data_IF_372364866884
#
_entry.id   IF_372364866884
#
_cell.length_a   1.000
_cell.length_b   1.000
_cell.length_c   1.000
_cell.angle_alpha   90.00
_cell.angle_beta   90.00
_cell.angle_gamma   90.00
#
_symmetry.space_group_name_H-M   'P 1'
#
loop_
_entity.id
_entity.type
_entity.pdbx_description
1 polymer ?
#
# COMPACT_ATOMS: atom_id res chain seq x y z
N UNK A 1 -8.07 -23.72 -14.06
CA UNK A 1 -6.73 -23.45 -13.87
C UNK A 1 -6.25 -22.12 -14.22
N UNK A 2 -5.63 -20.94 -13.71
CA UNK A 2 -5.66 -20.17 -14.11
C UNK A 2 -4.82 -19.73 -15.46
N UNK A 3 -5.16 -18.20 -16.44
CA UNK A 3 -4.41 -18.35 -17.62
C UNK A 3 -3.26 -17.90 -17.93
N UNK A 4 -2.41 -17.52 -18.90
CA UNK A 4 -1.17 -17.16 -18.66
C UNK A 4 -1.00 -15.48 -18.51
N UNK A 5 -2.69 -14.72 -18.91
CA UNK A 5 -3.25 -13.35 -18.59
C UNK A 5 -2.78 -13.37 -17.05
N UNK A 6 -3.50 -14.21 -15.95
CA UNK A 6 -3.49 -13.80 -14.82
C UNK A 6 -2.16 -14.36 -14.20
N UNK A 7 -1.32 -15.39 -14.87
CA UNK A 7 -0.37 -15.08 -13.75
C UNK A 7 1.09 -14.05 -13.74
N UNK A 8 0.73 -13.75 -15.28
CA UNK A 8 1.52 -12.57 -15.48
C UNK A 8 0.94 -11.47 -14.57
N UNK A 9 -0.44 -10.96 -14.44
CA UNK A 9 -1.01 -9.91 -13.74
C UNK A 9 -0.56 -9.87 -12.41
N UNK A 10 -0.34 -11.19 -11.94
CA UNK A 10 0.39 -11.33 -9.90
C UNK A 10 2.00 -11.10 -10.05
N UNK A 11 2.61 -11.42 -11.60
CA UNK A 11 3.65 -11.03 -11.71
C UNK A 11 4.42 -9.54 -11.58
N UNK A 12 3.32 -8.95 -12.52
CA UNK A 12 3.35 -7.58 -12.01
C UNK A 12 3.07 -6.93 -11.12
N UNK A 13 2.13 -7.43 -10.43
CA UNK A 13 1.49 -6.69 -9.04
C UNK A 13 2.77 -6.70 -7.92
N UNK A 14 3.13 -8.08 -8.04
CA UNK A 14 4.23 -8.86 -7.13
C UNK A 14 5.32 -7.42 -7.03
N UNK A 15 6.11 -7.25 -8.36
CA UNK A 15 6.68 -6.41 -8.61
C UNK A 15 6.92 -4.87 -8.35
N UNK A 16 5.28 -4.28 -8.53
CA UNK A 16 4.93 -2.98 -8.47
C UNK A 16 5.37 -2.74 -6.91
N UNK A 17 5.06 -4.06 -6.06
CA UNK A 17 4.65 -3.72 -4.68
C UNK A 17 5.79 -4.08 -3.34
N UNK A 18 6.89 -4.44 -4.73
CA UNK A 18 8.31 -5.00 -4.30
C UNK A 18 7.92 -6.14 -3.22
N UNK A 19 7.20 -6.90 -3.31
CA UNK A 19 7.07 -8.12 -2.67
C UNK A 19 7.90 -9.06 -3.23
N UNK A 20 8.84 -9.99 -1.80
CA UNK A 20 10.12 -10.80 -2.27
C UNK A 20 8.87 -11.65 -2.30
N UNK A 21 9.50 -12.73 -2.40
CA UNK A 21 9.50 -14.37 -2.94
C UNK A 21 8.91 -15.09 -1.60
N UNK A 22 9.67 -14.77 -0.54
CA UNK A 22 9.04 -15.24 0.87
C UNK A 22 8.29 -14.77 1.21
N UNK A 23 7.92 -13.50 1.38
CA UNK A 23 6.57 -12.48 1.48
C UNK A 23 5.31 -12.76 0.55
N UNK A 24 5.63 -13.81 -0.81
CA UNK A 24 4.58 -14.00 -1.61
C UNK A 24 3.94 -15.52 -1.21
N UNK A 25 5.22 -16.51 -0.94
CA UNK A 25 4.56 -17.27 -0.28
C UNK A 25 3.50 -17.36 1.00
N UNK A 26 3.95 -16.40 2.23
CA UNK A 26 3.57 -16.15 3.52
C UNK A 26 2.19 -15.63 3.08
N UNK A 27 1.78 -14.84 2.32
CA UNK A 27 0.38 -14.71 1.42
C UNK A 27 -0.21 -15.65 0.92
N UNK A 28 0.18 -16.76 0.41
CA UNK A 28 -0.35 -17.82 -0.15
C UNK A 28 -1.09 -18.59 0.90
N UNK A 29 0.03 -19.06 1.01
CA UNK A 29 -0.02 -19.90 2.64
C UNK A 29 -1.26 -18.90 3.60
N UNK A 30 -0.77 -17.81 4.15
CA UNK A 30 -2.16 -17.21 5.27
C UNK A 30 -3.55 -17.26 4.61
N UNK A 31 -3.53 -16.43 3.62
CA UNK A 31 -5.28 -16.17 2.65
C UNK A 31 -5.38 -17.32 2.25
N UNK A 32 -4.66 -18.68 1.87
CA UNK A 32 -5.49 -19.38 0.73
C UNK A 32 -4.77 -20.68 1.18
N UNK A 33 -4.08 -21.29 2.04
CA UNK A 33 -3.98 -21.98 2.29
C UNK A 33 -3.30 -22.66 1.32
N UNK A 34 -2.38 -22.60 0.70
CA UNK A 34 -1.57 -23.03 -0.66
C UNK A 34 -0.03 -23.01 -1.01
N UNK A 35 0.93 -23.37 -1.38
CA UNK A 35 2.31 -23.20 -1.68
C UNK A 35 2.31 -22.22 -2.87
N UNK A 36 1.55 -22.12 -3.96
CA UNK A 36 1.96 -21.61 -5.00
C UNK A 36 0.84 -21.40 -5.75
N UNK A 37 0.70 -20.06 -6.70
CA UNK A 37 -0.59 -19.47 -7.60
C UNK A 37 -1.00 -20.83 -8.40
N UNK A 38 -0.31 -22.04 -8.69
CA UNK A 38 -0.45 -23.05 -9.87
C UNK A 38 -2.21 -23.44 -9.16
N UNK A 39 -1.80 -23.39 -7.71
CA UNK A 39 -2.90 -24.33 -7.09
C UNK A 39 -4.08 -23.19 -6.28
N UNK A 40 -4.27 -21.83 -7.10
CA UNK A 40 -5.07 -20.70 -6.80
C UNK A 40 -6.25 -21.39 -7.88
N UNK A 41 -7.37 -21.67 -7.19
CA UNK A 41 -8.90 -21.08 -8.07
C UNK A 41 -9.69 -20.01 -8.35
N UNK A 42 -10.04 -19.64 -9.30
CA UNK A 42 -10.73 -18.24 -9.53
C UNK A 42 -10.86 -17.06 -8.98
N UNK A 43 -11.84 -17.83 -8.01
CA UNK A 43 -12.28 -17.16 -6.79
C UNK A 43 -10.63 -16.47 -5.61
N UNK A 44 -10.26 -17.04 -5.64
CA UNK A 44 -8.97 -16.87 -4.44
C UNK A 44 -7.92 -16.20 -5.80
N UNK A 45 -7.81 -16.53 -6.94
CA UNK A 45 -7.11 -15.31 -7.53
C UNK A 45 -7.40 -14.00 -7.41
N UNK A 46 -8.77 -14.03 -7.64
CA UNK A 46 -9.41 -12.56 -7.39
C UNK A 46 -9.16 -11.56 -6.20
N UNK A 47 -9.40 -12.62 -4.90
CA UNK A 47 -9.24 -12.56 -3.55
C UNK A 47 -7.59 -11.77 -3.89
N UNK A 48 -6.74 -12.47 -4.53
CA UNK A 48 -5.35 -12.32 -4.15
C UNK A 48 -4.91 -10.81 -5.18
N UNK A 49 -5.42 -10.62 -6.44
CA UNK A 49 -5.28 -9.63 -7.03
C UNK A 49 -5.93 -8.50 -6.23
N UNK A 50 -6.87 -8.30 -5.72
CA UNK A 50 -7.40 -7.59 -4.54
C UNK A 50 -6.41 -7.06 -3.38
N UNK A 51 -6.09 -8.03 -3.21
CA UNK A 51 -5.19 -7.77 -1.79
C UNK A 51 -4.18 -7.19 -1.95
N UNK A 52 -3.31 -7.39 -3.38
CA UNK A 52 -2.44 -6.99 -3.98
C UNK A 52 -2.62 -5.43 -4.47
N UNK A 53 -3.77 -5.32 -4.97
CA UNK A 53 -4.30 -3.74 -5.43
C UNK A 53 -4.09 -3.25 -4.05
N UNK A 54 -4.07 -3.78 -2.95
CA UNK A 54 -4.75 -2.97 -1.95
C UNK A 54 -3.47 -2.00 -1.03
N UNK A 55 -2.50 -3.48 -1.22
CA UNK A 55 -1.13 -2.98 -0.82
C UNK A 55 -0.38 -2.17 -1.74
N UNK A 56 -0.31 -2.00 -3.14
CA UNK A 56 0.18 -0.98 -4.32
C UNK A 56 -0.69 0.03 -3.73
N UNK A 57 -1.74 0.44 -3.84
CA UNK A 57 -2.73 1.34 -3.44
C UNK A 57 -2.13 2.23 -1.51
N UNK A 58 -2.15 1.49 -1.31
CA UNK A 58 -1.22 1.67 0.36
C UNK A 58 0.06 2.37 0.11
N UNK A 59 0.85 1.69 -0.82
CA UNK A 59 2.34 2.00 -1.16
C UNK A 59 2.12 3.47 -1.62
N UNK A 60 1.41 3.27 -2.64
CA UNK A 60 1.38 5.17 -2.82
C UNK A 60 0.70 6.48 -2.85
N UNK A 61 -0.12 5.74 -1.59
CA UNK A 61 -0.66 6.93 -1.18
C UNK A 61 0.78 7.53 -0.06
N UNK A 62 1.62 6.37 0.41
CA UNK A 62 2.37 7.01 1.60
C UNK A 62 3.63 7.90 0.46
N UNK A 63 3.79 7.11 -0.46
CA UNK A 63 4.64 8.27 -1.31
C UNK A 63 4.36 9.37 -1.62
N UNK A 64 3.01 9.55 -2.09
CA UNK A 64 2.16 10.51 -2.50
C UNK A 64 2.19 11.69 -1.62
N UNK A 65 2.09 10.82 -0.06
CA UNK A 65 1.91 12.02 1.43
C UNK A 65 3.71 12.55 1.52
N UNK A 66 4.47 11.51 1.14
CA UNK A 66 6.21 11.69 1.36
C UNK A 66 6.25 13.03 0.74
N UNK A 67 6.07 13.14 -0.49
CA UNK A 67 6.52 14.09 -2.23
C UNK A 67 5.21 15.53 -1.37
N UNK A 68 4.72 15.29 -1.07
CA UNK A 68 3.76 16.58 -0.58
C UNK A 68 4.49 17.16 0.66
N UNK A 69 5.19 16.39 1.59
CA UNK A 69 5.19 16.79 2.96
C UNK A 69 6.74 17.12 1.80
N UNK A 70 7.42 16.62 1.42
CA UNK A 70 8.58 17.38 0.92
C UNK A 70 8.82 18.71 0.15
N UNK A 71 7.37 18.93 -1.05
CA UNK A 71 7.06 20.30 -1.68
C UNK A 71 6.67 21.15 -0.88
N UNK A 72 6.45 21.04 0.31
CA UNK A 72 5.59 21.93 1.76
C UNK A 72 7.26 21.97 2.82
N UNK A 73 8.61 21.39 2.43
CA UNK A 73 9.66 21.34 3.12
C UNK A 73 9.20 21.36 4.29
N UNK A 74 8.65 20.41 4.69
CA UNK A 74 8.19 19.86 6.14
C UNK A 74 9.84 18.82 6.33
N UNK A 75 10.43 19.79 7.54
CA UNK A 75 11.76 19.04 7.91
C UNK A 75 11.63 17.73 8.48
N UNK A 76 10.77 17.46 9.55
CA UNK A 76 10.00 16.47 10.77
C UNK A 76 8.77 15.55 10.39
N UNK A 77 8.67 15.06 9.04
CA UNK A 77 7.24 14.54 8.63
C UNK A 77 6.38 14.16 9.81
N UNK A 78 6.90 13.11 10.22
CA UNK A 78 6.45 12.35 11.85
C UNK A 78 5.46 13.08 12.08
N UNK A 79 6.62 14.07 12.97
CA UNK A 79 6.36 15.54 14.15
C UNK A 79 4.84 16.09 13.87
N UNK A 80 5.37 16.19 12.02
CA UNK A 80 4.00 16.80 11.75
C UNK A 80 2.78 16.49 11.64
N UNK A 81 2.73 14.97 10.88
CA UNK A 81 1.17 14.11 10.80
C UNK A 81 0.96 13.78 12.26
N UNK A 82 2.15 14.03 13.27
CA UNK A 82 1.22 13.59 14.61
C UNK A 82 0.58 14.83 15.71
N UNK A 83 0.68 15.96 14.93
CA UNK A 83 0.43 17.07 15.17
C UNK A 83 -0.99 17.00 14.65
N UNK A 84 -1.09 16.96 13.03
CA UNK A 84 -2.29 16.66 12.64
C UNK A 84 -3.49 15.77 13.19
N UNK A 85 -3.09 14.86 13.51
CA UNK A 85 -3.09 13.79 13.43
C UNK A 85 -3.99 13.38 15.24
N UNK A 86 -3.15 14.03 15.74
CA UNK A 86 -3.08 14.34 17.79
C UNK A 86 -2.78 12.86 18.05
N UNK A 87 -1.76 12.41 17.60
CA UNK A 87 -1.47 11.00 17.79
C UNK A 87 -0.34 10.75 17.46
N UNK A 88 0.55 10.07 18.53
CA UNK A 88 1.85 9.71 18.69
C UNK A 88 1.77 8.37 16.70
N UNK A 89 2.70 8.98 15.91
CA UNK A 89 3.50 8.53 14.52
C UNK A 89 4.89 8.23 14.64
N UNK A 90 5.29 6.89 14.77
CA UNK A 90 6.92 6.61 15.42
C UNK A 90 7.19 6.89 13.52
N UNK A 91 6.53 6.18 12.47
CA UNK A 91 6.76 6.50 11.23
C UNK A 91 5.46 6.14 10.20
N UNK A 92 5.87 7.06 8.78
CA UNK A 92 4.82 7.05 8.31
C UNK A 92 3.97 5.79 7.78
N UNK A 93 4.90 4.35 7.70
CA UNK A 93 4.48 3.26 7.57
C UNK A 93 3.54 2.51 8.07
N UNK A 94 3.54 3.30 9.50
CA UNK A 94 3.00 2.56 10.44
C UNK A 94 1.37 3.25 10.54
N UNK A 95 0.98 4.29 9.65
CA UNK A 95 0.34 5.26 9.31
C UNK A 95 -1.35 3.74 8.60
N UNK A 96 -2.56 3.94 9.10
CA UNK A 96 -3.51 3.31 8.45
C UNK A 96 -3.83 4.17 7.56
N UNK A 97 -4.68 3.30 6.01
CA UNK A 97 -5.19 4.43 5.32
C UNK A 97 -5.80 5.25 5.56
N UNK A 98 -6.97 5.31 6.22
CA UNK A 98 -7.51 6.29 7.05
C UNK A 98 -6.95 7.72 7.09
N UNK A 99 -5.51 7.40 8.27
CA UNK A 99 -4.55 8.18 8.86
C UNK A 99 -4.24 8.46 7.20
N UNK A 100 -3.63 8.27 6.63
CA UNK A 100 -3.20 8.83 5.61
C UNK A 100 -4.17 9.58 4.82
N UNK A 101 -5.19 9.29 4.40
CA UNK A 101 -6.54 9.94 3.80
C UNK A 101 -6.85 11.30 4.45
N UNK A 102 -6.71 11.43 5.87
CA UNK A 102 -7.03 12.58 6.62
C UNK A 102 -5.74 13.27 6.76
N UNK A 103 -4.69 13.01 6.68
CA UNK A 103 -3.25 14.07 6.37
C UNK A 103 -3.64 14.71 4.99
N UNK A 104 -3.31 13.74 4.25
CA UNK A 104 -3.84 14.03 2.68
C UNK A 104 -4.16 15.23 2.25
N UNK A 105 -5.60 15.06 2.74
CA UNK A 105 -6.96 16.03 2.67
C UNK A 105 -6.75 17.47 3.48
N UNK A 106 -6.12 17.13 4.51
CA UNK A 106 -5.26 18.56 4.87
C UNK A 106 -4.33 19.35 4.47
N UNK A 107 -3.21 18.64 3.82
CA UNK A 107 -2.44 18.88 3.01
C UNK A 107 -2.74 19.85 1.97
N UNK A 108 -3.56 18.80 1.18
CA UNK A 108 -4.03 19.31 -0.20
C UNK A 108 -5.29 21.04 0.15
N UNK A 109 -5.80 21.02 1.03
CA UNK A 109 -6.41 22.44 1.66
C UNK A 109 -5.23 23.35 1.31
N UNK A 110 -3.93 23.04 2.26
CA UNK A 110 -3.39 24.37 2.49
C UNK A 110 -2.48 24.81 1.35
N UNK A 111 -2.10 23.65 0.23
CA UNK A 111 -1.36 24.23 -0.79
C UNK A 111 -2.07 25.09 -1.95
N UNK A 112 -4.03 24.32 -2.49
CA UNK A 112 -4.92 25.06 -2.69
C UNK A 112 -5.03 26.49 -2.35
N UNK A 113 -4.36 26.79 -1.04
CA UNK A 113 -4.83 28.61 -0.60
C UNK A 113 -3.73 29.51 -1.28
N UNK A 114 -2.75 29.04 -1.78
CA UNK A 114 -1.55 29.80 -2.14
C UNK A 114 -2.22 30.08 -3.49
#
# INVERSE_FOLDING_TARGET
MLDRKAYARIHILLKECKISEEEYRTILRDNFEVESSRQLNFNQYDRLISLLLQKRFSMLQKEYLNDMLKRMEIRFPEAYISKILHKEIRRIDDMTREEIGKVLRILSKRMGRK
#
